data_IF_359646873316
#
_entry.id   IF_359646873316
#
_cell.length_a   1.000
_cell.length_b   1.000
_cell.length_c   1.000
_cell.angle_alpha   90.00
_cell.angle_beta   90.00
_cell.angle_gamma   90.00
#
_symmetry.space_group_name_H-M   'P 1'
#
loop_
_entity.id
_entity.type
_entity.pdbx_description
1 polymer ?
#
# COMPACT_ATOMS: atom_id res chain seq x y z
N UNK A 1 -43.32 -0.92 28.54
CA UNK A 1 -43.11 -0.49 26.82
C UNK A 1 -42.07 -1.57 26.45
N UNK A 2 -41.74 -2.62 26.07
CA UNK A 2 -40.64 -2.83 25.32
C UNK A 2 -39.49 -2.02 24.79
N UNK A 3 -38.21 -1.32 25.34
CA UNK A 3 -37.22 -0.45 24.66
C UNK A 3 -37.07 -1.06 23.34
N UNK A 4 -36.69 0.06 22.17
CA UNK A 4 -36.04 -0.46 20.93
C UNK A 4 -35.18 -1.40 21.36
N UNK A 5 -35.84 -2.58 20.31
CA UNK A 5 -34.48 -4.07 20.06
C UNK A 5 -33.73 -3.09 19.46
N UNK A 6 -32.05 -3.59 19.90
CA UNK A 6 -31.23 -3.30 19.21
C UNK A 6 -31.45 -4.30 17.57
N UNK A 7 -32.07 -4.05 16.62
CA UNK A 7 -32.02 -4.74 15.86
C UNK A 7 -31.61 -4.22 14.18
N UNK A 8 -30.38 -4.33 14.07
CA UNK A 8 -29.86 -4.41 13.06
C UNK A 8 -28.05 -5.15 13.39
N UNK A 9 -28.40 -6.38 12.97
CA UNK A 9 -27.33 -7.33 12.70
C UNK A 9 -26.32 -5.81 11.42
N UNK A 10 -25.72 -5.99 11.30
CA UNK A 10 -25.48 -4.50 10.21
C UNK A 10 -25.00 -5.37 9.10
N UNK A 11 -25.10 -5.20 8.08
CA UNK A 11 -25.04 -5.60 6.24
C UNK A 11 -24.04 -6.13 6.54
N UNK A 12 -23.75 -7.38 6.08
CA UNK A 12 -22.83 -8.20 5.96
C UNK A 12 -21.51 -8.12 4.44
N UNK A 13 -20.50 -8.45 4.98
CA UNK A 13 -19.29 -7.83 4.10
C UNK A 13 -18.91 -8.98 3.31
N UNK A 14 -18.37 -8.60 1.85
CA UNK A 14 -17.63 -9.75 1.32
C UNK A 14 -16.55 -9.10 0.85
N UNK A 15 -15.86 -9.87 0.52
CA UNK A 15 -14.65 -9.52 -0.65
C UNK A 15 -14.93 -10.35 -1.87
N UNK A 16 -15.03 -9.42 -2.65
CA UNK A 16 -15.06 -9.71 -4.06
C UNK A 16 -14.66 -9.72 -5.10
N UNK A 17 -12.80 -8.88 -4.62
CA UNK A 17 -11.97 -9.20 -5.49
C UNK A 17 -10.48 -8.64 -4.45
N UNK A 18 -9.31 -8.68 -5.12
CA UNK A 18 -8.10 -8.47 -5.06
C UNK A 18 -7.24 -8.68 -5.58
N UNK A 19 -6.30 -7.84 -5.40
CA UNK A 19 -4.20 -7.74 -6.28
C UNK A 19 -3.23 -7.53 -5.54
N UNK A 20 -2.62 -7.67 -6.12
CA UNK A 20 -1.41 -7.94 -5.53
C UNK A 20 0.03 -7.66 -5.95
N UNK A 21 1.19 -6.71 -5.36
CA UNK A 21 2.28 -6.47 -5.84
C UNK A 21 3.02 -6.96 -5.07
N UNK A 22 3.61 -7.73 -5.04
CA UNK A 22 4.89 -8.42 -3.68
C UNK A 22 6.16 -8.96 -4.14
N UNK A 23 7.21 -9.50 -3.33
CA UNK A 23 8.91 -9.07 -3.90
C UNK A 23 8.89 -10.84 -4.32
N UNK A 24 7.80 -11.31 -3.15
CA UNK A 24 7.60 -13.20 -4.00
C UNK A 24 6.92 -13.64 -5.23
N UNK A 25 6.46 -12.48 -6.39
CA UNK A 25 5.76 -12.56 -7.41
C UNK A 25 4.89 -11.37 -7.58
N UNK A 26 4.53 -10.68 -8.75
CA UNK A 26 3.63 -9.44 -9.15
C UNK A 26 2.42 -10.27 -9.87
N UNK A 27 0.54 -10.00 -9.13
CA UNK A 27 -0.08 -10.77 -9.58
C UNK A 27 -0.08 -11.95 -8.72
N UNK A 28 -1.69 -12.07 -9.13
CA UNK A 28 -2.13 -13.05 -8.20
C UNK A 28 -1.70 -14.47 -8.40
N UNK A 29 -1.44 -15.16 -9.64
CA UNK A 29 -0.74 -15.94 -9.90
C UNK A 29 0.47 -15.97 -9.02
N UNK A 30 1.57 -15.56 -9.58
CA UNK A 30 3.08 -15.16 -9.46
C UNK A 30 3.45 -15.17 -7.68
N UNK A 31 2.46 -14.64 -6.81
CA UNK A 31 1.90 -14.19 -5.51
C UNK A 31 1.88 -15.56 -4.45
N UNK A 32 0.95 -16.61 -5.61
CA UNK A 32 0.30 -17.73 -5.14
C UNK A 32 1.40 -18.91 -4.63
N UNK A 33 2.11 -18.46 -6.17
CA UNK A 33 3.46 -19.58 -6.61
C UNK A 33 4.76 -19.68 -5.59
N UNK A 34 4.85 -18.22 -5.34
CA UNK A 34 5.97 -17.99 -4.46
C UNK A 34 5.68 -17.82 -3.22
N UNK A 35 4.51 -17.57 -2.45
CA UNK A 35 3.86 -17.60 -1.05
C UNK A 35 4.14 -19.39 -0.55
N UNK A 36 3.66 -20.28 -1.54
CA UNK A 36 3.85 -21.48 -1.42
C UNK A 36 4.85 -22.27 -1.74
N UNK A 37 6.04 -21.51 -2.38
CA UNK A 37 7.45 -22.03 -2.84
C UNK A 37 8.53 -22.11 -1.53
N UNK A 38 9.54 -21.74 -1.58
CA UNK A 38 10.54 -21.58 -0.81
C UNK A 38 10.39 -19.88 -0.05
N UNK A 39 9.53 -19.10 -0.50
CA UNK A 39 9.49 -17.75 0.11
C UNK A 39 10.76 -17.19 0.18
N UNK A 40 10.85 -15.55 0.45
CA UNK A 40 12.20 -14.95 0.71
C UNK A 40 12.25 -14.63 2.21
N UNK A 41 13.76 -15.26 2.46
CA UNK A 41 13.92 -16.03 3.57
C UNK A 41 15.17 -14.85 4.33
N UNK A 42 15.88 -14.17 3.26
CA UNK A 42 17.22 -13.89 2.83
C UNK A 42 16.90 -11.98 2.33
N UNK A 43 17.69 -11.35 2.91
CA UNK A 43 17.71 -10.09 2.74
C UNK A 43 17.93 -8.86 3.50
N UNK A 44 18.50 -7.85 3.36
CA UNK A 44 18.26 -6.79 4.58
C UNK A 44 17.10 -5.67 4.04
N UNK A 45 16.96 -5.76 2.84
CA UNK A 45 15.92 -5.37 2.10
C UNK A 45 15.41 -5.66 1.51
N UNK A 46 14.23 -5.96 0.76
CA UNK A 46 13.20 -6.94 -0.14
C UNK A 46 12.67 -5.80 -1.01
N UNK A 47 13.60 -5.93 -2.00
CA UNK A 47 12.84 -4.96 -3.10
C UNK A 47 12.09 -5.59 -4.47
N UNK A 48 11.29 -5.08 -5.58
CA UNK A 48 10.88 -5.65 -6.25
C UNK A 48 12.05 -4.99 -7.65
N UNK A 49 12.46 -6.42 -7.67
CA UNK A 49 13.48 -5.78 -8.82
C UNK A 49 12.59 -5.17 -9.87
N UNK A 50 13.49 -4.45 -11.49
CA UNK A 50 13.20 -4.54 -12.43
C UNK A 50 11.81 -3.97 -12.35
N UNK A 51 11.26 -3.58 -11.64
CA UNK A 51 9.70 -3.20 -11.52
C UNK A 51 9.62 -1.73 -12.86
N UNK A 52 8.76 -2.12 -13.49
CA UNK A 52 8.13 -0.90 -14.98
C UNK A 52 6.91 -1.00 -14.42
N UNK A 53 6.40 0.07 -13.66
CA UNK A 53 5.04 0.89 -13.49
C UNK A 53 4.54 1.11 -14.57
N UNK A 54 4.95 1.29 -16.17
CA UNK A 54 4.35 2.30 -17.03
C UNK A 54 3.00 1.21 -17.78
N UNK A 55 2.86 -0.49 -17.36
CA UNK A 55 1.58 -0.55 -17.70
C UNK A 55 0.46 -0.45 -16.90
N UNK A 56 0.57 -0.02 -15.75
CA UNK A 56 -0.53 0.36 -15.22
C UNK A 56 -0.65 2.04 -15.09
N UNK A 57 -0.36 2.87 -15.94
CA UNK A 57 -0.38 4.62 -16.04
C UNK A 57 -0.94 4.57 -17.67
N UNK A 58 -1.68 5.66 -17.61
CA UNK A 58 -2.26 5.95 -19.13
C UNK A 58 -1.12 6.42 -20.28
N UNK A 59 -0.10 6.89 -19.41
CA UNK A 59 1.45 7.25 -20.39
C UNK A 59 2.94 7.33 -19.01
N UNK A 60 3.99 7.01 -19.77
CA UNK A 60 4.91 7.37 -19.16
C UNK A 60 5.43 8.30 -17.95
N UNK A 61 4.72 9.74 -18.87
CA UNK A 61 4.86 10.47 -17.36
C UNK A 61 4.28 10.44 -16.71
N UNK A 62 2.90 10.24 -16.12
CA UNK A 62 1.73 10.37 -15.31
C UNK A 62 2.75 8.81 -13.82
N UNK A 63 3.33 8.10 -14.60
CA UNK A 63 4.28 6.62 -13.68
C UNK A 63 5.31 7.19 -13.25
N UNK A 64 6.08 8.11 -14.11
CA UNK A 64 7.81 9.17 -13.32
C UNK A 64 6.93 10.05 -12.56
N UNK A 65 5.48 10.37 -12.66
CA UNK A 65 5.03 11.50 -11.27
C UNK A 65 4.06 10.88 -9.82
N UNK A 66 4.36 9.89 -10.36
CA UNK A 66 3.77 8.78 -8.74
C UNK A 66 5.27 8.06 -8.21
N UNK A 67 4.63 8.12 -6.80
CA UNK A 67 6.22 7.21 -5.92
C UNK A 67 5.52 6.13 -6.60
N UNK A 68 7.05 5.33 -5.93
CA UNK A 68 6.05 3.69 -5.99
C UNK A 68 5.54 3.36 -5.36
N UNK A 69 5.12 3.71 -3.96
CA UNK A 69 3.93 3.29 -3.21
C UNK A 69 2.51 3.71 -3.96
N UNK A 70 2.02 4.68 -4.47
CA UNK A 70 1.37 4.81 -5.67
C UNK A 70 1.31 4.04 -6.74
N UNK A 71 2.82 3.57 -7.09
CA UNK A 71 2.84 2.88 -8.60
C UNK A 71 2.18 1.22 -8.33
N UNK A 72 2.65 0.43 -6.89
CA UNK A 72 2.41 -0.28 -6.49
C UNK A 72 0.84 -0.67 -6.18
N UNK A 73 0.51 0.69 -5.26
CA UNK A 73 -1.09 0.64 -5.22
C UNK A 73 -2.29 0.70 -6.35
N UNK A 74 -1.61 0.97 -7.49
CA UNK A 74 -2.33 0.89 -8.65
C UNK A 74 -2.61 -0.38 -9.51
N UNK A 75 -1.34 -0.43 -9.07
CA UNK A 75 -1.20 -2.10 -10.17
C UNK A 75 -1.97 -2.94 -9.34
N UNK A 76 -1.85 -3.06 -7.95
CA UNK A 76 -2.60 -3.74 -7.45
C UNK A 76 -4.36 -3.27 -7.70
N UNK A 77 -4.46 -2.16 -7.65
CA UNK A 77 -5.84 -2.04 -7.80
C UNK A 77 -6.34 -2.12 -9.15
N UNK A 78 -5.59 -2.12 -10.70
CA UNK A 78 -6.24 -2.93 -11.64
C UNK A 78 -6.71 -4.42 -11.52
N UNK A 79 -5.69 -5.34 -10.98
CA UNK A 79 -5.96 -6.40 -10.69
C UNK A 79 -7.05 -6.52 -9.70
N UNK A 80 -7.04 -5.90 -8.64
CA UNK A 80 -8.70 -5.94 -8.03
C UNK A 80 -9.24 -6.06 -9.02
N UNK A 81 -9.58 -4.69 -10.01
CA UNK A 81 -10.71 -4.18 -10.32
C UNK A 81 -10.94 -5.45 -11.30
N UNK A 82 -10.13 -5.67 -12.31
CA UNK A 82 -10.33 -7.11 -12.88
C UNK A 82 -10.95 -8.56 -12.55
N UNK A 83 -10.35 -8.44 -11.33
CA UNK A 83 -10.70 -9.83 -10.65
C UNK A 83 -12.26 -9.87 -9.98
N UNK A 84 -12.15 -8.39 -9.65
CA UNK A 84 -14.28 -8.43 -9.10
C UNK A 84 -14.71 -7.96 -9.92
N UNK A 85 -14.59 -7.33 -11.13
CA UNK A 85 -15.41 -6.51 -12.04
C UNK A 85 -15.22 -5.12 -11.26
N UNK A 86 -16.75 -4.78 -12.19
CA UNK A 86 -17.05 -3.41 -11.56
C UNK A 86 -18.19 -3.16 -10.28
N UNK A 87 -18.18 -3.75 -9.09
CA UNK A 87 -19.42 -3.33 -8.51
C UNK A 87 -20.29 -2.95 -8.54
N UNK A 88 -21.24 -3.07 -8.75
CA UNK A 88 -22.73 -1.94 -8.69
C UNK A 88 -23.17 -1.17 -7.25
N UNK A 89 -22.82 0.11 -7.67
CA UNK A 89 -22.67 0.76 -6.74
C UNK A 89 -22.65 2.42 -7.18
N UNK A 90 -23.27 3.42 -6.53
CA UNK A 90 -23.32 4.54 -7.48
C UNK A 90 -21.80 5.14 -6.61
N UNK A 91 -20.92 5.97 -7.37
CA UNK A 91 -19.53 6.39 -7.21
C UNK A 91 -20.04 6.86 -5.96
N UNK A 92 -20.71 7.55 -5.72
CA UNK A 92 -20.84 8.31 -4.28
C UNK A 92 -20.62 8.03 -3.24
N UNK A 93 -21.08 6.29 -3.33
CA UNK A 93 -21.27 5.45 -2.08
C UNK A 93 -20.25 4.54 -2.55
N UNK A 94 -19.10 4.61 -3.49
CA UNK A 94 -17.70 3.67 -3.74
C UNK A 94 -16.78 4.12 -3.19
N UNK A 95 -16.41 3.88 -1.46
CA UNK A 95 -14.94 4.66 -0.95
C UNK A 95 -13.87 4.30 -1.59
N UNK A 96 -12.97 5.01 -1.05
CA UNK A 96 -11.68 4.60 -1.04
C UNK A 96 -10.81 4.59 0.34
N UNK A 97 -10.74 3.34 0.82
CA UNK A 97 -10.03 3.44 2.26
C UNK A 97 -8.64 2.73 1.96
N UNK A 98 -8.45 3.59 2.08
CA UNK A 98 -6.52 3.07 1.38
C UNK A 98 -5.18 3.30 3.03
N UNK A 99 -4.13 2.36 2.90
CA UNK A 99 -3.36 3.06 3.74
C UNK A 99 -1.77 2.94 3.03
N UNK A 100 -0.64 3.65 3.75
CA UNK A 100 0.67 3.39 3.95
C UNK A 100 1.05 4.19 5.59
N UNK A 101 2.21 3.23 5.86
CA UNK A 101 2.86 3.48 7.05
C UNK A 101 3.62 4.80 6.89
N UNK A 102 4.08 4.78 5.66
CA UNK A 102 5.29 6.49 5.62
C UNK A 102 4.91 7.15 4.55
N UNK A 103 4.71 6.98 3.56
CA UNK A 103 3.97 7.27 2.32
C UNK A 103 5.11 7.07 1.05
N UNK A 104 5.05 8.54 0.44
CA UNK A 104 5.96 8.66 -0.18
C UNK A 104 7.58 8.69 -0.42
N UNK A 105 8.56 7.79 0.84
CA UNK A 105 9.45 8.05 0.91
C UNK A 105 10.27 8.16 0.29
N UNK A 106 10.40 7.64 -0.34
CA UNK A 106 11.55 7.54 -1.69
C UNK A 106 11.90 8.66 -2.46
N UNK A 107 10.49 8.94 -3.14
CA UNK A 107 10.35 10.41 -3.70
C UNK A 107 10.93 11.90 -2.90
N UNK A 108 10.52 11.68 -1.36
CA UNK A 108 10.96 12.49 -0.81
C UNK A 108 12.52 12.17 -0.59
N UNK A 109 13.45 11.40 -0.22
CA UNK A 109 14.97 11.17 -0.13
C UNK A 109 15.33 11.86 -0.91
N UNK A 110 14.91 11.59 -2.51
CA UNK A 110 15.58 12.01 -3.70
C UNK A 110 15.15 13.47 -3.78
N UNK A 111 14.01 13.67 -3.51
CA UNK A 111 13.85 15.93 -3.92
C UNK A 111 14.81 16.51 -2.40
N UNK A 112 14.92 15.70 -1.33
CA UNK A 112 15.80 16.42 -0.68
C UNK A 112 16.98 16.60 -1.10
N UNK A 113 17.66 15.22 -1.62
CA UNK A 113 18.80 15.37 -2.41
C UNK A 113 19.34 16.47 -3.35
N UNK A 114 18.05 16.92 -4.09
CA UNK A 114 18.07 17.79 -5.44
C UNK A 114 17.90 19.11 -4.73
N UNK A 115 17.16 19.40 -3.61
CA UNK A 115 17.32 20.37 -2.37
C UNK A 115 18.42 20.86 -1.97
N UNK A 116 19.39 19.96 -1.53
CA UNK A 116 20.46 20.27 -1.24
C UNK A 116 21.52 20.35 -1.67
N UNK A 117 21.89 19.67 -3.07
CA UNK A 117 22.70 19.85 -4.09
C UNK A 117 22.65 20.72 -4.71
N UNK A 118 21.37 21.15 -5.25
CA UNK A 118 21.02 22.15 -6.73
C UNK A 118 19.84 22.89 -6.61
N UNK A 119 19.87 23.44 -4.91
CA UNK A 119 18.68 24.22 -4.47
C UNK A 119 17.30 24.08 -4.65
N UNK A 120 17.11 25.05 -3.81
CA UNK A 120 15.12 25.17 -4.18
C UNK A 120 14.34 25.40 -5.30
N UNK A 121 14.95 25.69 -6.48
CA UNK A 121 14.33 25.85 -7.56
C UNK A 121 14.15 24.84 -8.73
N UNK A 122 15.20 23.52 -8.31
CA UNK A 122 15.46 22.60 -8.34
C UNK A 122 14.18 21.62 -8.06
N UNK A 123 13.83 21.46 -6.94
CA UNK A 123 13.06 20.57 -6.28
C UNK A 123 11.62 20.55 -7.47
N UNK A 124 11.19 19.36 -7.39
CA UNK A 124 9.47 19.05 -8.45
C UNK A 124 8.68 20.16 -8.10
N UNK A 125 7.93 20.34 -8.95
CA UNK A 125 6.43 20.55 -8.20
C UNK A 125 5.79 19.43 -7.94
N UNK A 126 6.25 18.26 -8.05
CA UNK A 126 5.13 17.13 -8.13
C UNK A 126 5.71 16.65 -6.72
N UNK A 127 6.74 17.11 -6.28
CA UNK A 127 7.30 16.46 -4.66
C UNK A 127 6.17 16.42 -3.69
N UNK A 128 5.34 17.52 -3.36
CA UNK A 128 4.15 17.25 -2.90
C UNK A 128 3.14 16.02 -3.10
N UNK A 129 2.19 16.20 -4.40
CA UNK A 129 1.77 14.67 -4.67
C UNK A 129 2.45 13.58 -4.58
N UNK A 130 3.59 13.66 -4.93
CA UNK A 130 4.45 12.06 -4.24
C UNK A 130 4.46 11.99 -3.41
N UNK A 131 5.31 12.51 -2.27
CA UNK A 131 5.36 12.58 -1.10
C UNK A 131 3.73 12.22 -0.18
N UNK A 132 2.90 12.38 -0.92
CA UNK A 132 1.76 12.14 0.60
C UNK A 132 1.16 11.18 0.90
N UNK A 133 1.08 11.05 1.89
CA UNK A 133 0.59 9.23 2.08
C UNK A 133 -1.02 9.12 1.71
N UNK A 134 -1.61 10.26 1.40
CA UNK A 134 -3.33 9.84 0.62
C UNK A 134 -2.73 9.76 -0.77
N UNK A 135 -1.50 9.79 -1.44
CA UNK A 135 -1.44 9.59 -3.07
C UNK A 135 -2.17 8.51 -4.07
N UNK A 136 -1.53 7.82 -3.01
CA UNK A 136 -2.38 6.43 -3.56
C UNK A 136 -3.96 6.18 -3.71
N UNK A 137 -4.37 6.17 -2.32
CA UNK A 137 -5.59 6.70 -2.09
C UNK A 137 -6.43 7.26 -3.54
N UNK A 138 -6.65 8.68 -3.35
CA UNK A 138 -6.35 9.63 -4.56
C UNK A 138 -6.33 9.12 -5.82
N UNK A 139 -5.34 8.67 -6.11
CA UNK A 139 -4.77 8.41 -7.46
C UNK A 139 -5.99 6.52 -8.17
N UNK A 140 -6.29 6.09 -6.96
CA UNK A 140 -6.65 4.79 -7.18
C UNK A 140 -8.74 5.87 -7.58
N UNK A 141 -8.94 6.66 -6.48
CA UNK A 141 -10.10 7.12 -6.12
C UNK A 141 -10.58 7.79 -7.91
N UNK A 142 -9.32 8.47 -8.03
CA UNK A 142 -9.25 9.17 -9.70
C UNK A 142 -9.53 8.31 -10.65
N UNK A 143 -8.70 7.44 -10.78
CA UNK A 143 -9.12 6.26 -12.31
C UNK A 143 -9.84 5.60 -12.08
N UNK A 144 -10.82 4.86 -10.90
CA UNK A 144 -12.18 4.48 -11.21
C UNK A 144 -13.22 5.18 -11.24
N UNK A 145 -13.07 6.34 -10.57
CA UNK A 145 -14.55 7.52 -10.57
C UNK A 145 -14.67 7.21 -9.57
N UNK A 146 -14.18 6.75 -8.07
CA UNK A 146 -15.33 6.91 -6.66
C UNK A 146 -14.50 7.93 -6.11
N UNK A 147 -16.23 8.42 -5.55
CA UNK A 147 -16.59 9.60 -5.12
C UNK A 147 -17.19 9.46 -3.54
N UNK A 148 -16.95 8.10 -3.17
CA UNK A 148 -17.20 8.00 -1.59
C UNK A 148 -16.21 8.41 -1.00
N UNK A 149 -16.53 8.27 0.71
CA UNK A 149 -15.04 8.48 1.29
C UNK A 149 -13.77 7.88 1.12
N UNK A 150 -12.77 9.28 0.62
CA UNK A 150 -11.56 8.90 0.13
C UNK A 150 -10.65 9.38 1.16
N UNK A 151 -10.20 8.21 2.20
CA UNK A 151 -9.51 8.31 3.48
C UNK A 151 -8.26 7.54 3.36
N UNK A 152 -7.54 7.76 4.14
CA UNK A 152 -5.89 7.32 3.87
C UNK A 152 -5.61 7.11 5.42
N UNK A 153 -5.34 5.57 6.22
CA UNK A 153 -4.86 5.10 7.14
C UNK A 153 -3.41 4.98 7.16
N UNK A 154 -2.67 6.03 8.16
CA UNK A 154 -1.67 5.85 8.62
C UNK A 154 -1.22 5.27 10.68
N UNK A 155 -1.00 3.84 10.44
CA UNK A 155 -1.25 3.27 11.77
C UNK A 155 0.08 2.32 11.88
N UNK A 156 1.31 2.85 10.61
CA UNK A 156 2.33 1.81 10.79
C UNK A 156 2.17 0.52 10.04
N UNK A 157 3.00 -0.76 11.03
CA UNK A 157 2.89 -1.88 9.99
C UNK A 157 1.15 -2.45 9.84
N UNK A 158 0.71 -1.72 11.15
CA UNK A 158 -1.25 -2.38 11.11
C UNK A 158 -2.10 -1.38 10.05
N UNK A 159 -1.67 -0.33 9.33
CA UNK A 159 -2.28 0.43 8.15
C UNK A 159 -3.54 -0.28 7.68
N UNK A 160 -2.75 -1.26 6.81
CA UNK A 160 -3.46 -2.33 6.22
C UNK A 160 -4.95 -2.74 6.82
N UNK A 161 -4.36 -3.64 7.39
CA UNK A 161 -5.18 -4.07 8.58
C UNK A 161 -6.82 -3.26 8.91
N UNK A 162 -6.23 -1.79 9.92
CA UNK A 162 -6.73 -1.10 9.88
C UNK A 162 -8.09 -0.55 8.70
N UNK A 163 -7.44 -0.17 7.84
CA UNK A 163 -8.05 0.08 6.69
C UNK A 163 -8.96 -0.68 6.01
N UNK A 164 -8.80 -2.19 6.18
CA UNK A 164 -9.57 -3.11 5.58
C UNK A 164 -11.03 -3.47 6.41
N UNK A 165 -10.02 -3.20 8.17
CA UNK A 165 -11.49 -3.21 9.44
C UNK A 165 -12.64 -1.88 9.48
N UNK A 166 -11.84 -0.79 8.91
CA UNK A 166 -12.85 0.13 8.99
C UNK A 166 -13.46 0.13 7.79
N UNK A 167 -13.09 -0.16 6.24
CA UNK A 167 -14.24 0.03 5.08
C UNK A 167 -15.08 -1.36 5.23
N UNK A 168 -15.11 -2.04 6.04
CA UNK A 168 -16.11 -3.21 6.48
C UNK A 168 -17.18 -2.68 7.09
N UNK A 169 -16.74 -2.02 8.36
CA UNK A 169 -17.46 -1.07 9.34
C UNK A 169 -18.26 -0.16 8.30
N UNK A 170 -17.33 0.52 7.42
CA UNK A 170 -18.55 1.88 6.76
C UNK A 170 -19.53 1.15 5.98
N UNK A 171 -18.90 0.05 5.53
CA UNK A 171 -20.09 -0.99 4.49
C UNK A 171 -21.56 -1.73 5.51
N UNK A 172 -20.78 -2.10 6.80
CA UNK A 172 -21.91 -2.86 7.74
C UNK A 172 -22.54 -1.39 8.27
N UNK A 173 -22.43 -0.42 8.63
CA UNK A 173 -23.48 0.39 9.23
C UNK A 173 -23.72 1.40 7.72
N UNK A 174 -23.55 1.24 6.63
CA UNK A 174 -24.55 1.25 5.46
C UNK A 174 -24.06 2.57 4.86
N UNK A 175 -23.30 3.22 5.36
CA UNK A 175 -22.35 4.47 4.76
C UNK A 175 -21.82 4.75 3.30
N UNK A 176 -21.29 3.52 3.04
CA UNK A 176 -20.76 2.87 1.38
C UNK A 176 -21.59 1.83 1.31
N UNK A 177 -21.62 1.23 0.02
CA UNK A 177 -21.99 -0.18 -0.59
C UNK A 177 -20.97 -0.92 -1.05
N UNK A 178 -19.90 0.30 -1.63
CA UNK A 178 -18.31 -0.64 -2.10
C UNK A 178 -17.35 -0.16 -1.48
N UNK A 179 -16.36 -0.56 -0.93
CA UNK A 179 -15.18 -0.02 -0.84
C UNK A 179 -13.54 -0.48 -1.93
N UNK A 180 -13.03 0.37 -2.55
CA UNK A 180 -11.39 -0.28 -2.73
C UNK A 180 -10.79 0.20 -0.95
N UNK A 181 -9.87 -1.17 -0.83
CA UNK A 181 -9.44 -1.01 0.53
C UNK A 181 -8.20 -2.13 0.48
N UNK A 182 -7.27 -1.57 1.46
CA UNK A 182 -5.88 -2.32 1.58
C UNK A 182 -4.73 -1.14 2.14
N UNK A 183 -3.53 -1.53 1.49
CA UNK A 183 -2.31 -0.28 1.62
C UNK A 183 -1.32 -0.63 0.68
N UNK A 184 -0.25 -0.03 0.84
CA UNK A 184 0.59 0.01 -0.13
C UNK A 184 2.01 0.52 0.58
N UNK A 185 3.29 0.24 0.23
CA UNK A 185 4.66 0.76 1.01
C UNK A 185 5.85 0.46 0.14
N UNK A 186 6.26 1.60 0.08
CA UNK A 186 7.72 1.47 -0.92
C UNK A 186 9.00 2.00 0.30
N UNK A 187 9.48 1.68 1.22
CA UNK A 187 10.22 2.11 2.05
C UNK A 187 11.73 1.63 2.43
N UNK A 188 12.18 0.72 1.44
CA UNK A 188 13.14 0.13 1.14
C UNK A 188 14.48 1.02 0.80
N UNK A 189 14.40 2.04 0.89
CA UNK A 189 15.50 3.23 0.49
C UNK A 189 16.43 3.68 1.67
N UNK A 190 17.35 4.51 1.48
CA UNK A 190 18.67 4.54 1.93
C UNK A 190 18.21 5.00 3.31
N UNK A 191 17.02 6.27 3.45
CA UNK A 191 16.92 6.77 4.61
C UNK A 191 16.21 5.56 5.46
N UNK A 192 15.74 5.02 5.09
CA UNK A 192 14.60 3.77 5.57
C UNK A 192 15.39 2.61 6.23
N UNK A 193 16.07 2.12 5.43
CA UNK A 193 17.12 1.10 6.32
C UNK A 193 18.08 1.36 6.88
N UNK A 194 18.39 2.75 7.12
CA UNK A 194 19.43 3.67 7.86
C UNK A 194 18.53 3.79 9.17
N UNK A 195 17.59 4.22 9.07
CA UNK A 195 16.51 4.61 10.52
C UNK A 195 15.93 3.45 10.80
N UNK A 196 15.34 2.15 10.13
CA UNK A 196 14.86 1.14 10.84
C UNK A 196 16.49 0.26 11.78
N UNK A 197 17.63 0.17 10.73
CA UNK A 197 18.76 -0.23 11.60
C UNK A 197 19.10 0.19 12.64
N UNK A 198 19.14 1.54 13.05
CA UNK A 198 19.63 2.43 13.55
C UNK A 198 18.90 2.10 14.95
N UNK A 199 17.31 2.08 14.97
CA UNK A 199 16.74 1.58 16.02
C UNK A 199 16.49 0.39 15.97
N UNK A 200 17.63 -0.68 15.76
CA UNK A 200 18.20 -1.90 16.14
C UNK A 200 16.85 -2.79 15.39
N UNK A 201 15.56 -1.87 14.82
CA UNK A 201 14.43 -3.09 14.43
C UNK A 201 14.37 -4.05 13.47
N UNK A 202 15.50 -3.71 12.46
CA UNK A 202 16.08 -4.62 11.12
C UNK A 202 16.87 -5.97 11.52
N UNK A 203 16.78 -7.16 11.43
CA UNK A 203 17.50 -8.33 11.24
C UNK A 203 19.46 -8.34 10.92
N UNK A 204 20.14 -8.22 11.98
CA UNK A 204 21.91 -8.19 11.95
C UNK A 204 22.02 -9.50 10.42
N UNK A 205 21.32 -10.69 10.66
CA UNK A 205 21.64 -11.64 9.70
C UNK A 205 21.15 -11.52 8.70
N UNK A 206 20.53 -10.33 8.33
CA UNK A 206 19.31 -10.29 7.09
C UNK A 206 18.73 -11.44 6.92
N UNK A 207 18.24 -12.57 7.96
CA UNK A 207 17.20 -13.72 7.39
C UNK A 207 15.90 -12.91 8.37
N UNK A 208 14.86 -13.50 8.21
CA UNK A 208 13.53 -13.49 8.38
C UNK A 208 13.19 -14.86 8.50
N UNK A 209 13.06 -15.22 9.94
CA UNK A 209 12.74 -16.34 10.81
C UNK A 209 12.08 -16.18 11.60
N UNK A 210 10.84 -16.08 11.39
CA UNK A 210 9.74 -16.08 12.39
C UNK A 210 9.74 -16.95 13.86
N UNK A 211 9.54 -17.20 14.62
CA UNK A 211 9.78 -18.31 15.68
C UNK A 211 10.74 -18.81 15.90
N UNK A 212 12.00 -18.97 15.15
CA UNK A 212 12.95 -19.11 15.19
C UNK A 212 13.80 -19.00 16.56
N UNK A 213 14.49 -20.34 17.46
CA UNK A 213 15.38 -19.38 18.32
C UNK A 213 16.86 -18.92 17.60
N UNK A 214 16.98 -18.79 16.93
CA UNK A 214 18.25 -18.07 16.53
C UNK A 214 18.40 -16.67 15.48
N UNK A 215 17.62 -15.79 16.48
CA UNK A 215 16.54 -14.93 15.74
C UNK A 215 17.82 -13.78 15.95
N UNK A 216 19.03 -14.12 16.48
CA UNK A 216 19.95 -12.91 17.10
C UNK A 216 21.33 -13.41 16.98
N UNK A 217 21.68 -14.31 16.31
CA UNK A 217 23.08 -15.42 15.89
C UNK A 217 23.39 -14.08 14.59
N UNK A 218 24.33 -13.44 15.16
CA UNK A 218 25.39 -12.75 14.59
C UNK A 218 26.33 -13.29 13.78
N UNK A 219 26.65 -14.04 12.33
CA UNK A 219 27.83 -14.24 12.17
C UNK A 219 28.68 -13.16 12.28
N UNK A 220 29.51 -13.52 13.74
CA UNK A 220 30.69 -12.91 14.18
C UNK A 220 31.68 -13.28 13.32
N UNK A 221 32.41 -12.46 12.26
CA UNK A 221 33.50 -13.08 11.23
C UNK A 221 34.94 -13.74 12.20
#
# INVERSE_FOLDING_TARGET
MPGPRLGSQGRRVAITGYGVVAPCGLGKADFWAGLNGPGITSGRAIEIADWDPTPYFNNPKEARRADRVEQFALAAAMECFEHAGRPSAEPSRFGTIFATGVGGLRSTEEQIQVLLEKGERRVSPFTVPMMMPNAPGAAISMRYGLQGPNETICTACAASTHAIGYAARLISWGMIDAAVTGGSESAGGPIGLASFGNMTALSSSGCSRPFSRRNRQVHRP
#
